data_IF_801731160844
#
_entry.id   IF_801731160844
#
_cell.length_a   1.000
_cell.length_b   1.000
_cell.length_c   1.000
_cell.angle_alpha   90.00
_cell.angle_beta   90.00
_cell.angle_gamma   90.00
#
_symmetry.space_group_name_H-M   'P 1'
#
loop_
_entity.id
_entity.type
_entity.pdbx_description
1 polymer ?
#
# COMPACT_ATOMS: atom_id res chain seq x y z
N UNK A 1 -3.39 -53.77 21.20
CA UNK A 1 -2.55 -52.69 21.03
C UNK A 1 -3.19 -52.14 19.27
N UNK A 2 -4.11 -51.87 18.74
CA UNK A 2 -5.00 -52.37 17.93
C UNK A 2 -4.81 -51.76 16.81
N UNK A 3 -4.73 -52.12 15.37
CA UNK A 3 -4.66 -51.73 14.16
C UNK A 3 -5.18 -50.44 13.81
N UNK A 4 -6.56 -50.58 14.17
CA UNK A 4 -7.64 -49.67 14.29
C UNK A 4 -7.19 -48.24 14.57
N UNK A 5 -6.24 -48.58 15.39
CA UNK A 5 -5.95 -46.84 16.17
C UNK A 5 -5.05 -46.25 15.29
N UNK A 6 -3.86 -47.24 14.74
CA UNK A 6 -3.19 -46.67 13.75
C UNK A 6 -3.80 -45.89 12.40
N UNK A 7 -4.60 -46.43 11.76
CA UNK A 7 -5.28 -46.27 10.75
C UNK A 7 -5.99 -44.71 10.80
N UNK A 8 -6.76 -44.16 12.21
CA UNK A 8 -7.28 -43.04 12.43
C UNK A 8 -6.44 -42.04 12.73
N UNK A 9 -5.05 -42.25 12.55
CA UNK A 9 -3.93 -41.46 12.92
C UNK A 9 -3.53 -41.13 11.37
N UNK A 10 -3.59 -42.22 10.97
CA UNK A 10 -2.58 -41.78 9.12
C UNK A 10 -3.94 -40.87 8.72
N UNK A 11 -5.33 -41.55 8.76
CA UNK A 11 -6.49 -40.22 8.12
C UNK A 11 -6.33 -39.26 8.49
N UNK A 12 -6.47 -38.63 9.88
CA UNK A 12 -6.36 -37.57 10.49
C UNK A 12 -4.94 -36.77 9.70
N UNK A 13 -4.13 -37.38 9.66
CA UNK A 13 -2.48 -36.47 8.87
C UNK A 13 -3.08 -36.29 7.66
N UNK A 14 -3.47 -37.09 6.69
CA UNK A 14 -3.91 -36.69 5.29
C UNK A 14 -5.17 -35.65 5.32
N UNK A 15 -6.29 -35.54 5.89
CA UNK A 15 -6.78 -34.37 5.94
C UNK A 15 -6.23 -32.97 6.32
N UNK A 16 -5.11 -33.37 7.54
CA UNK A 16 -4.46 -31.42 7.52
C UNK A 16 -3.58 -31.56 7.14
N UNK A 17 -2.96 -32.23 6.41
CA UNK A 17 -1.56 -32.13 5.07
C UNK A 17 -2.91 -31.22 3.76
N UNK A 18 -3.55 -31.86 3.26
CA UNK A 18 -4.19 -31.28 2.22
C UNK A 18 -5.76 -29.97 2.37
N UNK A 19 -5.88 -29.43 3.53
CA UNK A 19 -6.27 -28.68 3.91
C UNK A 19 -5.26 -27.43 3.98
N UNK A 20 -3.56 -27.72 4.50
CA UNK A 20 -2.32 -26.77 4.38
C UNK A 20 -1.95 -26.70 2.73
N UNK A 21 -2.26 -27.67 2.08
CA UNK A 21 -2.23 -27.23 0.49
C UNK A 21 -3.13 -26.83 -0.35
N UNK A 22 -4.44 -26.33 0.57
CA UNK A 22 -5.21 -25.66 -0.15
C UNK A 22 -5.14 -23.86 0.19
N UNK A 23 -4.66 -23.35 1.01
CA UNK A 23 -4.26 -22.09 1.65
C UNK A 23 -2.70 -21.53 1.47
N UNK A 24 -2.54 -22.67 0.30
CA UNK A 24 -0.81 -22.09 -0.22
C UNK A 24 -1.15 -21.97 -1.73
N UNK A 25 -1.77 -21.18 -2.33
CA UNK A 25 -2.11 -20.20 -3.51
C UNK A 25 -2.58 -18.76 -2.85
N UNK A 26 -0.73 -18.77 -2.79
CA UNK A 26 -0.08 -17.46 -2.84
C UNK A 26 -0.49 -16.79 -3.81
N UNK A 27 -1.88 -15.77 -3.63
CA UNK A 27 -2.32 -15.09 -4.32
C UNK A 27 -1.19 -13.44 -4.30
N UNK A 28 -0.20 -13.78 -5.99
CA UNK A 28 0.56 -12.73 -6.08
C UNK A 28 -0.31 -11.37 -5.63
N UNK A 29 0.20 -10.80 -4.72
CA UNK A 29 -0.48 -9.81 -4.75
C UNK A 29 0.54 -8.41 -4.93
N UNK A 30 0.08 -8.52 -5.95
CA UNK A 30 1.07 -7.65 -7.33
C UNK A 30 0.15 -5.89 -7.13
N UNK A 31 1.17 -4.87 -7.26
CA UNK A 31 0.33 -3.74 -6.97
C UNK A 31 0.32 -3.06 -8.59
N UNK A 32 0.33 -3.80 -9.39
CA UNK A 32 -0.19 -3.35 -10.66
C UNK A 32 -0.69 -4.61 -11.61
N UNK A 33 -1.56 -3.56 -12.65
CA UNK A 33 -1.72 -4.17 -13.58
C UNK A 33 -1.73 -4.20 -14.93
N UNK A 34 -1.16 -4.87 -16.04
CA UNK A 34 -0.96 -4.65 -16.72
C UNK A 34 -1.50 -4.65 -18.18
N UNK A 35 -1.94 -4.26 -19.15
CA UNK A 35 -2.65 -4.34 -20.47
C UNK A 35 -2.86 -4.92 -20.63
N UNK A 36 -4.19 -5.38 -20.97
CA UNK A 36 -5.32 -7.14 -21.20
C UNK A 36 -5.11 -8.07 -19.98
N UNK A 37 -4.79 -7.83 -19.03
CA UNK A 37 -5.28 -8.08 -17.72
C UNK A 37 -6.13 -7.38 -16.82
N UNK A 38 -6.98 -8.81 -16.63
CA UNK A 38 -8.32 -8.40 -15.61
C UNK A 38 -8.39 -9.12 -14.48
N UNK A 39 -8.55 -8.16 -13.37
CA UNK A 39 -9.06 -8.47 -11.75
C UNK A 39 -9.91 -9.11 -11.80
N UNK A 40 -9.79 -10.29 -11.47
CA UNK A 40 -11.31 -11.03 -11.13
C UNK A 40 -11.93 -10.52 -9.20
N UNK A 41 -13.05 -10.89 -9.37
CA UNK A 41 -14.19 -10.13 -8.18
C UNK A 41 -13.45 -10.63 -6.71
N UNK A 42 -11.92 -11.74 -6.91
CA UNK A 42 -11.59 -12.25 -5.90
C UNK A 42 -10.09 -11.78 -5.55
N UNK A 43 -9.77 -10.81 -6.62
CA UNK A 43 -8.35 -10.45 -7.15
C UNK A 43 -8.55 -8.97 -6.46
N UNK A 44 -7.64 -8.54 -5.72
CA UNK A 44 -7.65 -6.80 -5.39
C UNK A 44 -6.06 -6.72 -5.56
N UNK A 45 -5.51 -5.06 -6.08
CA UNK A 45 -4.28 -4.95 -6.09
C UNK A 45 -4.57 -4.15 -4.36
N UNK A 46 -3.32 -4.29 -3.59
CA UNK A 46 -3.75 -4.43 -2.16
C UNK A 46 -4.26 -2.46 -1.45
N UNK A 47 -5.78 -2.95 -1.40
CA UNK A 47 -6.38 -2.66 -0.20
C UNK A 47 -7.67 -2.43 -0.39
N UNK A 48 -9.02 -3.39 0.70
CA UNK A 48 -9.96 -4.24 -0.03
C UNK A 48 -11.54 -3.31 0.10
N UNK A 49 -11.99 -3.49 -0.56
CA UNK A 49 -13.71 -3.89 -0.38
C UNK A 49 -14.49 -4.98 -1.37
N UNK A 50 -14.81 -5.46 -0.61
CA UNK A 50 -15.79 -7.13 -1.16
C UNK A 50 -16.95 -6.64 -1.80
N UNK A 51 -16.91 -7.09 -3.17
CA UNK A 51 -18.07 -6.63 -3.80
C UNK A 51 -18.78 -8.23 -3.48
N UNK A 52 -19.26 -7.72 -2.90
CA UNK A 52 -21.26 -9.06 -2.23
C UNK A 52 -21.94 -8.41 -2.85
N UNK A 53 -22.01 -9.54 -4.16
CA UNK A 53 -23.55 -9.52 -4.78
C UNK A 53 -23.12 -9.15 -6.27
N UNK A 54 -22.47 -8.76 -6.86
CA UNK A 54 -22.27 -8.68 -8.72
C UNK A 54 -20.76 -9.15 -9.10
N UNK A 55 -20.47 -9.75 -9.78
CA UNK A 55 -19.37 -10.27 -9.74
C UNK A 55 -19.00 -9.04 -11.11
N UNK A 56 -18.26 -8.26 -10.83
CA UNK A 56 -17.49 -6.88 -11.29
C UNK A 56 -16.42 -7.39 -11.40
N UNK A 57 -15.55 -7.34 -12.72
CA UNK A 57 -14.11 -6.80 -12.69
C UNK A 57 -13.74 -5.95 -13.62
N UNK A 58 -11.93 -5.39 -13.18
CA UNK A 58 -11.80 -4.46 -13.60
C UNK A 58 -10.66 -4.85 -14.40
N UNK A 59 -10.28 -3.65 -15.96
CA UNK A 59 -9.59 -3.93 -16.38
C UNK A 59 -9.10 -2.98 -17.21
N UNK A 60 -7.59 -2.64 -17.77
CA UNK A 60 -6.81 -1.96 -18.47
C UNK A 60 -6.75 -2.35 -19.56
N UNK A 61 -7.11 -1.86 -20.65
CA UNK A 61 -7.07 -1.94 -22.30
C UNK A 61 -6.04 -0.85 -22.85
N UNK A 62 -5.48 -1.91 -24.07
CA UNK A 62 -4.22 -1.24 -24.70
C UNK A 62 -4.22 -0.10 -25.28
N UNK A 63 -5.38 1.10 -25.19
CA UNK A 63 -5.50 2.38 -25.38
C UNK A 63 -5.52 3.34 -23.73
N UNK A 64 -5.10 2.49 -22.61
CA UNK A 64 -4.70 3.05 -21.35
C UNK A 64 -6.42 3.35 -20.93
N UNK A 65 -7.22 2.72 -21.45
CA UNK A 65 -8.56 2.72 -20.74
C UNK A 65 -8.98 1.87 -19.93
N UNK A 66 -9.61 2.31 -18.59
CA UNK A 66 -9.45 1.54 -17.32
C UNK A 66 -11.22 1.64 -17.33
N UNK A 67 -11.92 0.19 -17.29
CA UNK A 67 -12.85 -0.35 -17.76
C UNK A 67 -13.73 -1.55 -16.58
N UNK A 68 -14.82 -0.76 -15.74
CA UNK A 68 -14.88 -1.88 -14.94
C UNK A 68 -16.30 -3.10 -15.57
N UNK A 69 -16.45 -3.95 -15.67
CA UNK A 69 -17.19 -4.86 -16.23
C UNK A 69 -17.87 -5.38 -15.34
N UNK A 70 -19.09 -5.70 -15.50
CA UNK A 70 -19.92 -6.88 -14.56
C UNK A 70 -20.03 -7.91 -15.42
N UNK A 71 -20.63 -9.41 -14.74
CA UNK A 71 -20.53 -10.34 -15.32
C UNK A 71 -20.77 -10.69 -16.91
N UNK A 72 -21.60 -9.86 -17.57
CA UNK A 72 -21.97 -9.62 -18.86
C UNK A 72 -21.31 -9.07 -20.65
N UNK A 73 -19.84 -8.73 -19.01
CA UNK A 73 -19.36 -7.80 -20.15
C UNK A 73 -19.78 -6.08 -20.25
N UNK A 74 -20.68 -5.66 -19.45
CA UNK A 74 -21.68 -4.85 -19.51
C UNK A 74 -20.60 -3.37 -19.03
N UNK A 75 -20.62 -2.59 -19.63
CA UNK A 75 -19.42 -1.73 -18.81
C UNK A 75 -20.47 -0.78 -18.09
N UNK A 76 -20.01 -0.65 -16.46
CA UNK A 76 -20.57 -0.25 -15.52
C UNK A 76 -19.72 1.62 -15.40
N UNK A 77 -18.41 1.20 -15.39
CA UNK A 77 -17.75 2.35 -15.13
C UNK A 77 -16.39 2.48 -16.84
N UNK A 78 -16.23 3.96 -16.99
CA UNK A 78 -14.92 3.65 -17.49
C UNK A 78 -14.13 5.11 -17.66
N UNK A 79 -13.19 5.23 -17.61
CA UNK A 79 -12.09 5.97 -17.98
C UNK A 79 -12.10 6.65 -19.28
N UNK A 80 -11.59 8.16 -20.11
CA UNK A 80 -11.43 8.17 -21.03
C UNK A 80 -10.06 8.27 -21.95
N UNK A 81 -10.15 7.28 -22.98
CA UNK A 81 -8.84 6.58 -23.28
C UNK A 81 -7.48 7.19 -23.24
N UNK A 82 -6.17 7.05 -23.01
CA UNK A 82 -5.10 7.46 -23.10
C UNK A 82 -4.77 6.93 -24.36
N UNK A 83 -4.73 7.78 -25.20
CA UNK A 83 -4.25 7.72 -27.08
C UNK A 83 -2.40 7.94 -26.46
N UNK A 84 -1.50 7.06 -27.06
CA UNK A 84 -1.83 6.14 -28.24
C UNK A 84 -1.85 4.56 -27.68
N UNK A 85 -2.13 3.69 -28.83
CA UNK A 85 -2.45 2.07 -28.40
C UNK A 85 -1.07 1.58 -28.08
N UNK A 86 -1.08 0.90 -27.24
CA UNK A 86 0.59 0.34 -26.52
C UNK A 86 -0.11 -0.55 -25.33
N UNK A 87 1.13 -1.04 -24.76
CA UNK A 87 1.27 -1.79 -22.95
C UNK A 87 1.07 -0.32 -22.18
N UNK A 88 0.13 -0.21 -21.31
CA UNK A 88 0.10 0.29 -20.03
C UNK A 88 -0.01 -0.52 -19.11
N UNK A 89 0.54 0.52 -18.24
CA UNK A 89 0.16 -0.29 -16.42
C UNK A 89 -0.41 0.23 -15.23
N UNK A 90 -1.44 -0.30 -14.96
CA UNK A 90 -2.03 0.43 -13.86
C UNK A 90 -1.20 0.21 -12.79
N UNK A 91 -0.64 1.25 -11.77
CA UNK A 91 0.12 0.81 -10.37
C UNK A 91 -0.75 1.49 -9.23
N UNK A 92 -0.66 1.33 -8.24
CA UNK A 92 -1.38 1.40 -7.08
C UNK A 92 -0.32 2.15 -6.10
N UNK A 93 0.02 3.58 -5.79
CA UNK A 93 0.66 4.17 -4.97
C UNK A 93 0.08 4.22 -3.84
N UNK A 94 1.46 4.76 -2.82
CA UNK A 94 1.16 4.55 -1.60
C UNK A 94 0.13 5.51 -0.92
N UNK A 95 0.16 6.57 -1.46
CA UNK A 95 -0.12 7.87 -1.22
C UNK A 95 -2.17 7.67 -1.72
N UNK A 96 -2.39 6.18 -1.86
CA UNK A 96 -3.77 5.62 -2.77
C UNK A 96 -4.06 6.25 -3.84
N UNK A 97 -3.07 7.10 -4.69
CA UNK A 97 -3.48 7.33 -5.89
C UNK A 97 -3.10 6.14 -6.72
N UNK A 98 -4.33 5.62 -7.31
CA UNK A 98 -3.98 4.75 -8.92
C UNK A 98 -3.42 6.18 -10.54
N UNK A 99 -2.49 5.52 -10.50
CA UNK A 99 -1.79 5.81 -11.91
C UNK A 99 -1.38 4.98 -12.63
N UNK A 100 -1.81 5.26 -14.28
CA UNK A 100 -1.93 4.40 -15.24
C UNK A 100 -0.29 5.38 -15.95
N UNK A 101 0.50 4.65 -16.58
CA UNK A 101 1.41 4.70 -17.01
C UNK A 101 1.53 3.66 -18.55
N UNK A 102 2.19 4.49 -19.74
CA UNK A 102 1.99 3.90 -20.75
C UNK A 102 1.90 5.41 -22.22
N UNK A 103 1.76 4.44 -23.27
CA UNK A 103 2.75 3.71 -24.13
C UNK A 103 4.12 3.35 -23.77
N UNK A 104 4.60 4.41 -24.45
CA UNK A 104 6.40 4.76 -24.81
C UNK A 104 6.69 5.21 -22.84
N UNK A 105 7.33 4.43 -22.85
CA UNK A 105 8.43 4.39 -21.32
C UNK A 105 10.02 4.08 -22.02
N UNK A 106 10.23 4.85 -21.78
CA UNK A 106 11.97 4.92 -22.02
C UNK A 106 12.25 3.67 -22.39
N UNK A 107 12.10 2.90 -23.27
CA UNK A 107 12.82 1.93 -24.40
C UNK A 107 14.16 2.16 -25.04
N UNK A 108 15.67 2.34 -23.78
CA UNK A 108 16.48 2.28 -24.28
C UNK A 108 16.91 0.83 -25.14
N UNK A 109 16.62 0.93 -26.75
CA UNK A 109 17.16 -0.35 -27.14
C UNK A 109 16.48 -1.71 -27.03
N UNK A 110 16.33 -2.81 -28.08
CA UNK A 110 15.10 -3.87 -27.91
C UNK A 110 16.20 -5.20 -27.05
N UNK A 111 17.11 -4.83 -26.40
CA UNK A 111 17.96 -5.53 -26.12
C UNK A 111 17.42 -5.61 -24.64
N UNK A 112 16.76 -4.68 -23.63
CA UNK A 112 16.31 -4.24 -22.53
C UNK A 112 14.88 -5.06 -22.08
N UNK A 113 15.55 -6.13 -21.33
CA UNK A 113 14.04 -6.26 -20.83
C UNK A 113 13.57 -5.88 -19.81
N UNK A 114 12.30 -5.59 -19.68
CA UNK A 114 11.67 -5.13 -18.49
C UNK A 114 11.52 -5.97 -17.61
N UNK A 115 13.14 -5.73 -16.71
CA UNK A 115 13.18 -6.46 -15.57
C UNK A 115 11.35 -5.60 -14.66
N UNK A 116 10.40 -6.55 -14.85
CA UNK A 116 9.64 -6.49 -13.27
C UNK A 116 10.62 -6.54 -12.38
N UNK A 117 10.62 -5.72 -11.46
CA UNK A 117 11.87 -5.38 -10.75
C UNK A 117 11.15 -6.24 -9.80
N UNK A 118 11.46 -7.91 -9.83
CA UNK A 118 11.44 -9.12 -9.26
C UNK A 118 12.71 -8.64 -8.47
N UNK A 119 13.76 -7.74 -8.46
CA UNK A 119 14.13 -7.20 -7.16
C UNK A 119 13.90 -5.04 -7.84
N UNK A 120 13.11 -4.74 -7.34
CA UNK A 120 12.75 -3.31 -7.17
C UNK A 120 14.55 -2.54 -7.96
N UNK A 121 14.47 -1.42 -8.53
CA UNK A 121 15.74 -0.52 -7.87
C UNK A 121 15.95 -0.10 -6.35
N UNK A 122 16.83 -0.49 -5.52
CA UNK A 122 16.47 -0.45 -4.51
C UNK A 122 15.36 -0.23 -3.85
N UNK A 123 14.52 -1.36 -3.58
CA UNK A 123 13.30 -1.52 -3.32
C UNK A 123 12.93 -0.18 -2.00
N UNK A 124 11.89 0.39 -1.81
CA UNK A 124 11.60 1.05 -0.62
C UNK A 124 11.49 -0.28 0.27
N UNK A 125 11.36 -0.92 0.05
CA UNK A 125 11.54 -2.21 1.08
C UNK A 125 13.33 -1.93 1.91
N UNK A 126 13.62 -2.13 1.18
CA UNK A 126 15.58 -1.76 1.71
C UNK A 126 16.01 -0.86 2.26
N UNK A 127 15.12 0.97 1.41
CA UNK A 127 15.11 1.74 2.05
C UNK A 127 14.49 2.04 3.55
N UNK A 128 13.19 1.71 3.68
CA UNK A 128 12.68 1.44 5.09
C UNK A 128 13.48 0.23 5.97
N UNK A 129 14.30 -0.33 5.28
CA UNK A 129 14.73 -1.96 6.32
C UNK A 129 16.15 -0.96 6.55
N UNK A 130 16.48 -0.41 5.86
CA UNK A 130 17.94 0.59 6.66
C UNK A 130 17.28 1.19 7.30
N UNK A 131 16.12 2.38 7.08
CA UNK A 131 15.76 3.28 8.16
C UNK A 131 14.85 2.83 9.50
N UNK A 132 14.77 1.64 9.34
CA UNK A 132 14.32 0.69 10.55
C UNK A 132 15.74 0.34 10.97
N UNK A 133 16.49 0.06 10.35
CA UNK A 133 17.70 -0.89 10.89
C UNK A 133 18.76 0.24 11.13
N UNK A 134 18.47 1.74 11.54
CA UNK A 134 19.44 2.99 11.89
C UNK A 134 18.42 3.14 12.70
N UNK A 135 16.96 3.16 12.76
CA UNK A 135 16.52 3.18 14.18
C UNK A 135 16.68 1.68 14.83
N UNK A 136 16.88 0.68 14.72
CA UNK A 136 17.05 -0.22 15.33
C UNK A 136 18.89 -0.21 16.24
N UNK A 137 19.21 0.66 15.55
CA UNK A 137 21.08 1.01 16.11
C UNK A 137 20.81 1.78 16.41
N UNK A 138 20.37 3.09 16.63
CA UNK A 138 20.16 3.97 17.30
C UNK A 138 19.53 3.62 18.44
N UNK A 139 18.62 3.12 18.83
CA UNK A 139 18.30 2.87 19.85
C UNK A 139 18.91 2.08 20.63
N UNK A 140 19.72 0.61 20.04
CA UNK A 140 20.41 -0.31 20.59
C UNK A 140 21.51 0.91 21.10
N UNK A 141 22.41 1.60 20.29
CA UNK A 141 23.55 2.42 21.20
C UNK A 141 22.82 3.50 22.36
N UNK A 142 21.79 4.19 22.02
CA UNK A 142 20.98 4.47 23.35
C UNK A 142 20.71 3.99 24.43
N UNK A 143 20.44 2.46 24.09
CA UNK A 143 20.34 1.60 25.11
C UNK A 143 21.57 1.73 25.91
N UNK A 144 22.89 1.08 25.23
CA UNK A 144 24.19 0.92 26.02
C UNK A 144 24.21 2.12 26.72
N UNK A 145 24.03 3.22 26.41
CA UNK A 145 24.41 4.15 27.32
C UNK A 145 23.31 4.42 28.78
N UNK A 146 22.27 3.92 28.69
CA UNK A 146 21.46 3.74 29.87
C UNK A 146 22.05 3.46 30.77
N UNK A 147 21.63 3.88 32.12
CA UNK A 147 22.09 3.45 33.41
C UNK A 147 21.24 1.81 34.09
N UNK A 148 21.63 1.35 34.79
CA UNK A 148 21.24 0.00 35.34
C UNK A 148 19.46 0.07 35.51
N UNK A 149 19.45 1.10 36.74
CA UNK A 149 17.88 1.49 36.76
C UNK A 149 17.12 1.54 35.49
N UNK A 150 17.39 2.91 34.69
CA UNK A 150 16.93 3.43 33.50
C UNK A 150 16.45 1.87 32.55
N UNK A 151 17.14 0.93 32.58
CA UNK A 151 16.97 -0.54 31.79
C UNK A 151 16.18 -1.04 32.43
N UNK A 152 16.16 -1.42 33.88
CA UNK A 152 15.27 -2.39 34.61
C UNK A 152 13.82 -1.44 34.46
N UNK A 153 13.48 -0.45 34.42
CA UNK A 153 12.11 0.55 33.71
C UNK A 153 11.77 0.33 32.19
N UNK A 154 12.98 0.58 31.54
CA UNK A 154 12.49 0.26 30.46
C UNK A 154 11.83 -1.37 29.67
N UNK A 155 12.64 -1.81 30.05
CA UNK A 155 11.82 -3.64 30.39
C UNK A 155 10.84 -4.26 31.16
N UNK A 156 10.35 -3.23 32.01
CA UNK A 156 9.40 -3.06 32.47
C UNK A 156 7.83 -2.57 31.81
N UNK A 157 8.41 -1.47 31.11
CA UNK A 157 7.51 -0.34 30.38
C UNK A 157 6.86 -1.60 29.12
N UNK A 158 8.04 -2.53 28.06
CA UNK A 158 8.08 -3.20 27.32
C UNK A 158 7.04 -4.47 27.78
N UNK A 159 7.45 -5.15 28.83
CA UNK A 159 6.27 -6.07 29.15
C UNK A 159 4.80 -5.72 29.74
N UNK A 160 4.81 -4.64 29.87
CA UNK A 160 3.78 -3.83 30.17
C UNK A 160 2.84 -3.37 29.29
N UNK A 161 3.44 -2.68 27.76
CA UNK A 161 3.19 -2.97 26.30
C UNK A 161 3.14 -4.10 25.91
N UNK A 162 3.36 -4.89 25.88
CA UNK A 162 3.29 -6.41 25.32
C UNK A 162 2.18 -7.02 26.01
N UNK A 163 1.93 -6.90 27.34
CA UNK A 163 0.65 -7.21 27.51
C UNK A 163 -0.65 -6.89 27.33
N UNK A 164 -0.66 -5.65 27.26
CA UNK A 164 -1.54 -4.63 26.74
C UNK A 164 -1.91 -4.80 25.39
N UNK A 165 -1.01 -4.98 24.54
CA UNK A 165 -0.90 -5.24 22.91
C UNK A 165 -1.85 -6.87 22.75
N UNK A 166 -1.70 -7.36 23.78
CA UNK A 166 -2.09 -9.33 23.94
C UNK A 166 -3.54 -9.06 24.01
N UNK A 167 -3.77 -7.95 25.48
CA UNK A 167 -5.44 -7.69 25.67
C UNK A 167 -5.98 -6.99 24.36
N UNK A 168 -5.46 -6.01 23.90
CA UNK A 168 -6.41 -5.17 22.68
C UNK A 168 -6.41 -6.39 21.48
N UNK A 169 -5.62 -7.03 21.23
CA UNK A 169 -5.43 -8.39 19.76
C UNK A 169 -6.88 -8.92 20.78
N UNK A 170 -7.42 -9.62 21.21
CA UNK A 170 -8.15 -9.91 21.65
C UNK A 170 -9.72 -9.13 22.09
N UNK A 171 -9.44 -8.25 22.00
CA UNK A 171 -10.71 -7.23 21.11
C UNK A 171 -10.91 -6.64 19.85
N UNK A 172 -9.78 -6.29 19.62
CA UNK A 172 -10.05 -5.89 18.27
C UNK A 172 -9.89 -7.11 16.91
N UNK A 173 -9.87 -8.18 17.20
CA UNK A 173 -10.86 -9.55 16.48
C UNK A 173 -12.08 -9.49 16.67
N UNK A 174 -12.81 -9.66 18.09
CA UNK A 174 -13.96 -9.00 18.33
C UNK A 174 -14.59 -8.10 17.74
N UNK A 175 -13.84 -6.89 17.75
CA UNK A 175 -14.58 -5.80 16.74
C UNK A 175 -14.70 -6.12 15.45
N UNK A 176 -13.75 -6.24 14.57
CA UNK A 176 -13.19 -6.80 13.15
C UNK A 176 -14.18 -7.85 12.71
N UNK A 177 -15.39 -8.69 13.29
CA UNK A 177 -16.49 -9.64 12.64
C UNK A 177 -17.74 -9.01 12.85
N UNK A 178 -17.47 -7.55 13.08
CA UNK A 178 -19.07 -6.69 12.85
C UNK A 178 -19.48 -5.54 12.64
N UNK A 179 -17.79 -4.83 12.00
CA UNK A 179 -18.36 -3.29 11.31
C UNK A 179 -17.76 -2.99 10.24
N UNK A 180 -17.95 -2.04 8.81
CA UNK A 180 -18.01 -2.00 7.85
C UNK A 180 -16.36 -0.96 8.00
N UNK A 181 -15.41 -1.51 7.31
CA UNK A 181 -13.90 -0.48 7.44
C UNK A 181 -13.84 0.51 7.67
N UNK A 182 -14.78 1.63 6.64
CA UNK A 182 -14.92 2.69 6.39
C UNK A 182 -15.05 3.61 8.22
N UNK A 183 -15.65 3.00 8.97
CA UNK A 183 -15.40 3.34 10.33
C UNK A 183 -13.95 2.62 11.51
N UNK A 184 -13.62 1.78 10.83
CA UNK A 184 -11.83 1.65 11.45
C UNK A 184 -11.02 3.00 10.73
N UNK A 185 -11.21 2.99 10.05
CA UNK A 185 -10.19 4.26 9.27
C UNK A 185 -10.36 5.26 10.11
N UNK A 186 -12.02 5.60 9.70
CA UNK A 186 -12.10 7.20 10.90
C UNK A 186 -11.58 6.99 12.35
N UNK A 187 -11.77 5.63 12.91
CA UNK A 187 -11.68 5.72 14.05
C UNK A 187 -10.10 5.55 14.62
N UNK A 188 -9.46 4.99 13.73
CA UNK A 188 -8.08 5.00 13.91
C UNK A 188 -7.69 6.45 13.66
N UNK A 189 -8.58 7.56 12.96
CA UNK A 189 -7.66 9.14 12.59
C UNK A 189 -7.90 9.10 13.37
N UNK A 190 -9.25 9.14 14.41
CA UNK A 190 -9.91 10.46 15.38
C UNK A 190 -8.95 10.32 16.89
N UNK A 191 -8.55 8.58 17.04
CA UNK A 191 -7.88 8.41 18.26
C UNK A 191 -6.16 8.82 17.76
N UNK A 192 -5.75 9.65 16.64
CA UNK A 192 -4.62 9.87 16.38
C UNK A 192 -4.79 11.10 16.69
N UNK A 193 -5.81 11.68 15.96
CA UNK A 193 -6.16 13.49 16.46
C UNK A 193 -6.22 13.66 18.17
N UNK A 194 -6.69 12.98 18.71
CA UNK A 194 -6.66 13.18 19.75
C UNK A 194 -5.39 13.06 21.25
N UNK A 195 -4.62 12.06 20.55
CA UNK A 195 -3.26 11.08 21.15
C UNK A 195 -2.35 12.84 20.99
N UNK A 196 -2.87 13.31 19.66
CA UNK A 196 -1.84 14.81 19.32
C UNK A 196 -2.52 15.39 19.98
N UNK A 197 -3.85 15.99 20.29
CA UNK A 197 -4.18 17.04 21.01
C UNK A 197 -3.82 16.72 22.72
N UNK A 198 -3.77 15.58 23.36
CA UNK A 198 -3.89 15.66 24.51
C UNK A 198 -1.94 15.32 24.73
N UNK A 199 -0.96 15.24 23.44
CA UNK A 199 0.23 15.76 23.33
C UNK A 199 0.52 16.98 23.70
N UNK A 200 0.08 17.55 22.92
CA UNK A 200 0.14 18.91 22.71
C UNK A 200 -0.19 20.15 24.29
N UNK A 201 -1.67 19.08 24.71
CA UNK A 201 -2.07 19.87 25.38
C UNK A 201 -0.48 20.43 26.84
N UNK A 202 0.17 18.85 27.30
CA UNK A 202 0.92 18.75 28.14
C UNK A 202 2.44 19.50 27.66
N UNK A 203 2.61 19.63 26.43
CA UNK A 203 3.88 20.64 25.97
C UNK A 203 3.77 22.10 27.18
N UNK A 204 4.94 22.17 27.26
CA UNK A 204 5.75 23.27 27.76
C UNK A 204 4.91 24.77 26.37
N UNK A 205 5.26 25.94 27.23
CA UNK A 205 4.89 27.21 26.21
C UNK A 205 5.55 27.15 24.90
N UNK A 206 6.84 27.37 25.62
CA UNK A 206 8.26 27.20 24.42
C UNK A 206 8.33 26.16 23.38
N UNK A 207 8.06 24.88 23.30
CA UNK A 207 7.61 23.73 22.65
C UNK A 207 6.66 23.94 21.88
N UNK A 208 5.34 24.84 22.27
CA UNK A 208 4.06 24.97 21.57
C UNK A 208 4.37 26.15 20.72
N UNK A 209 5.62 26.73 20.81
CA UNK A 209 5.83 27.77 19.96
C UNK A 209 6.94 27.57 18.87
N UNK A 210 7.73 26.47 18.91
CA UNK A 210 8.65 25.77 18.20
C UNK A 210 7.69 24.98 17.41
N UNK A 211 7.09 24.30 17.67
CA UNK A 211 6.07 23.44 17.35
C UNK A 211 4.68 24.03 15.97
N UNK A 212 4.70 25.57 16.57
CA UNK A 212 3.29 26.09 15.59
C UNK A 212 4.52 26.53 14.38
N UNK A 213 5.98 27.32 15.05
CA UNK A 213 6.97 27.70 13.61
C UNK A 213 7.26 26.73 12.78
N UNK A 214 7.14 25.54 13.49
CA UNK A 214 7.63 24.25 12.53
C UNK A 214 6.27 23.59 11.46
N UNK A 215 5.17 24.01 11.78
CA UNK A 215 3.98 23.76 11.21
C UNK A 215 3.71 24.81 10.14
N UNK A 216 3.89 26.28 10.68
CA UNK A 216 4.19 27.24 9.59
C UNK A 216 5.28 26.96 8.52
N UNK A 217 6.33 26.68 8.67
CA UNK A 217 7.49 26.60 7.61
C UNK A 217 7.23 24.80 7.06
N UNK A 218 6.49 24.27 7.51
CA UNK A 218 6.07 23.13 6.46
C UNK A 218 4.89 23.49 5.52
N UNK A 219 3.77 23.78 5.98
CA UNK A 219 2.87 24.54 5.21
C UNK A 219 3.74 25.77 3.99
N UNK A 220 4.62 26.50 4.48
CA UNK A 220 5.34 27.18 3.35
C UNK A 220 5.76 26.47 2.46
N UNK A 221 6.43 25.57 2.55
CA UNK A 221 7.24 24.83 2.33
C UNK A 221 6.19 23.90 1.18
N UNK A 222 5.14 23.34 1.39
CA UNK A 222 3.76 22.92 0.56
C UNK A 222 3.74 23.37 -0.11
N UNK A 223 3.02 24.81 -0.52
CA UNK A 223 2.68 25.65 -1.29
C UNK A 223 3.73 26.43 -2.52
N UNK A 224 5.24 26.13 -1.76
CA UNK A 224 6.29 26.10 -2.70
C UNK A 224 6.53 25.09 -4.05
N UNK A 225 6.11 23.53 -3.59
CA UNK A 225 5.87 22.72 -4.10
C UNK A 225 4.91 22.71 -4.93
N UNK A 226 3.81 23.14 -4.81
CA UNK A 226 2.54 22.71 -5.43
C UNK A 226 2.42 24.17 -6.57
N UNK A 227 3.50 24.97 -6.30
CA UNK A 227 3.56 26.09 -7.35
C UNK A 227 4.50 25.79 -8.52
N UNK A 228 5.95 24.60 -8.02
CA UNK A 228 6.52 24.36 -9.14
C UNK A 228 5.82 22.59 -9.95
N UNK A 229 5.16 22.04 -9.30
CA UNK A 229 4.31 21.58 -10.64
C UNK A 229 3.54 21.72 -11.33
N UNK A 230 2.86 23.51 -11.07
CA UNK A 230 2.33 23.66 -12.37
C UNK A 230 3.17 24.43 -13.18
N UNK A 231 4.48 24.62 -12.94
CA UNK A 231 5.29 25.35 -13.47
C UNK A 231 6.44 24.02 -14.77
N UNK A 232 6.32 22.89 -14.47
CA UNK A 232 6.48 22.17 -14.98
C UNK A 232 6.03 20.84 -16.32
N UNK A 233 4.73 21.64 -16.45
CA UNK A 233 3.69 21.16 -17.35
C UNK A 233 4.31 21.55 -18.72
N UNK A 234 5.36 20.75 -19.48
CA UNK A 234 5.70 21.79 -21.05
C UNK A 234 4.41 21.80 -22.01
N UNK A 235 4.11 23.29 -22.08
CA UNK A 235 3.21 23.73 -22.93
C UNK A 235 4.00 23.15 -24.69
N UNK A 236 3.32 21.91 -24.59
CA UNK A 236 3.39 20.84 -25.79
C UNK A 236 2.10 21.69 -26.97
N UNK A 237 2.14 22.97 -27.29
CA UNK A 237 1.94 23.31 -28.58
C UNK A 237 2.94 24.22 -29.43
N UNK A 238 3.34 22.69 -30.31
CA UNK A 238 3.87 22.97 -31.64
C UNK A 238 3.19 22.11 -32.31
N UNK A 239 2.28 22.76 -33.16
CA UNK A 239 1.34 22.73 -34.32
C UNK A 239 1.88 22.60 -35.38
N UNK A 240 2.58 21.46 -35.80
CA UNK A 240 3.64 21.02 -37.20
C UNK A 240 2.25 20.31 -37.41
N UNK A 241 1.90 20.88 -38.92
CA UNK A 241 1.99 21.91 -39.95
C UNK A 241 1.85 21.13 -41.34
N UNK A 242 0.99 21.29 -41.77
CA UNK A 242 -0.24 20.93 -43.23
C UNK A 242 0.65 20.99 -44.25
N UNK A 243 1.00 19.78 -44.82
CA UNK A 243 1.22 19.51 -46.35
C UNK A 243 0.80 19.19 -47.17
N UNK A 244 -0.47 19.77 -47.58
CA UNK A 244 -1.12 19.47 -49.34
C UNK A 244 -0.20 19.60 -50.08
N UNK A 245 0.46 18.85 -50.78
CA UNK A 245 0.75 18.76 -52.24
C UNK A 245 -0.06 17.09 -53.37
N UNK A 246 -1.07 17.96 -53.92
CA UNK A 246 -1.33 17.41 -55.27
C UNK A 246 -0.29 16.60 -55.59
N UNK A 247 -0.37 15.49 -56.55
CA UNK A 247 -0.14 15.41 -58.24
C UNK A 247 -0.99 13.20 -57.75
#
# INVERSE_FOLDING_TARGET
MDFFSMIKILLLCTASLSLLATLASGQNASNYLLSGEHLSTSQYLIEGLGCYLTLCYLTLQENGKLVILENKNDVVWDTKPIKPIGKYILIVQRDYKVVIHGPKFWAGSDDVAIATALNGPMGLSDIFDMKRQRQIDYDRHKYAKMSAEEKKQKKQAIVLASKRRKQFSNLEIASLMLEPFSYIFETKRQRQIEYDRHKYAKMSAEEKKQKKQAIFLASKRRKQFSNLEIACLPSSSHSIGHFLTTI
#
